data_IF_221416041828
#
_entry.id   IF_221416041828
#
_cell.length_a   1.000
_cell.length_b   1.000
_cell.length_c   1.000
_cell.angle_alpha   90.00
_cell.angle_beta   90.00
_cell.angle_gamma   90.00
#
_symmetry.space_group_name_H-M   'P 1'
#
loop_
_entity.id
_entity.type
_entity.pdbx_description
1 polymer ?
#
# COMPACT_ATOMS: atom_id res chain seq x y z
N UNK A 1 -13.18 -6.64 42.25
CA UNK A 1 -11.68 -6.12 41.37
C UNK A 1 -12.28 -5.14 40.65
N UNK A 2 -11.94 -3.61 40.38
CA UNK A 2 -12.58 -3.09 39.08
C UNK A 2 -11.88 -3.40 38.09
N UNK A 3 -12.43 -3.51 37.16
CA UNK A 3 -12.47 -4.24 35.59
C UNK A 3 -11.62 -2.44 35.07
N UNK A 4 -10.39 -2.95 34.36
CA UNK A 4 -9.51 -2.33 33.98
C UNK A 4 -10.17 -1.44 32.94
N UNK A 5 -10.30 0.28 33.16
CA UNK A 5 -10.67 1.19 32.40
C UNK A 5 -9.91 0.83 31.00
N UNK A 6 -10.83 0.62 29.93
CA UNK A 6 -10.73 0.52 28.35
C UNK A 6 -9.35 1.66 28.15
N UNK A 7 -8.28 0.92 27.52
CA UNK A 7 -6.79 1.72 27.26
C UNK A 7 -6.68 1.26 25.95
N UNK A 8 -5.90 2.14 25.01
CA UNK A 8 -5.68 2.24 23.71
C UNK A 8 -4.33 2.35 23.71
N UNK A 9 -3.66 0.96 23.06
CA UNK A 9 -2.56 1.15 22.96
C UNK A 9 -2.19 1.99 21.64
N UNK A 10 -1.07 3.22 21.38
CA UNK A 10 -0.55 3.84 20.21
C UNK A 10 0.60 3.94 20.33
N UNK A 11 1.46 3.48 19.49
CA UNK A 11 2.57 4.07 19.04
C UNK A 11 2.58 4.76 17.55
N UNK A 12 3.74 5.62 17.61
CA UNK A 12 3.62 6.56 16.23
C UNK A 12 5.28 6.69 15.95
N UNK A 13 5.03 6.29 14.30
CA UNK A 13 6.25 6.29 13.58
C UNK A 13 6.49 7.26 12.31
N UNK A 14 7.73 6.95 11.94
CA UNK A 14 8.09 7.94 10.84
C UNK A 14 7.50 6.86 9.58
N UNK A 15 6.59 7.55 9.14
CA UNK A 15 5.84 6.86 7.47
C UNK A 15 7.22 6.18 6.03
N UNK A 16 8.40 7.05 6.63
CA UNK A 16 9.13 6.49 5.49
C UNK A 16 10.18 5.43 6.07
N UNK A 17 10.78 5.78 7.49
CA UNK A 17 11.89 5.47 8.18
C UNK A 17 11.48 4.01 8.58
N UNK A 18 10.25 4.05 8.88
CA UNK A 18 9.61 3.05 10.26
C UNK A 18 10.20 3.30 11.91
N UNK A 19 10.77 4.60 11.87
CA UNK A 19 11.92 5.11 13.25
C UNK A 19 10.25 5.80 14.30
N UNK A 20 10.43 4.56 15.32
CA UNK A 20 9.62 5.90 16.41
C UNK A 20 9.38 7.38 16.50
N UNK A 21 8.35 7.39 16.86
CA UNK A 21 8.26 9.26 16.80
C UNK A 21 8.27 9.65 18.68
N UNK A 22 9.06 10.08 18.78
CA UNK A 22 8.05 11.38 20.31
C UNK A 22 7.26 12.21 19.66
N UNK A 23 6.60 11.81 20.16
CA UNK A 23 5.09 12.81 19.83
C UNK A 23 4.42 13.39 20.95
N UNK A 24 3.25 14.34 20.56
CA UNK A 24 2.00 14.80 21.39
C UNK A 24 0.94 14.31 20.80
N UNK A 25 0.04 13.62 21.80
CA UNK A 25 -1.33 13.64 21.82
C UNK A 25 -1.83 14.89 22.35
N UNK A 26 -2.88 15.64 21.64
CA UNK A 26 -4.20 16.47 22.38
C UNK A 26 -5.49 16.11 22.01
N UNK A 27 -5.89 16.29 23.00
CA UNK A 27 -7.28 15.57 22.58
C UNK A 27 -8.29 16.84 22.58
N UNK A 28 -9.69 17.10 21.63
CA UNK A 28 -10.31 17.62 21.47
C UNK A 28 -11.37 17.18 22.01
N UNK A 29 -11.77 18.65 22.95
CA UNK A 29 -13.13 18.66 23.74
C UNK A 29 -13.67 19.48 23.11
N UNK A 30 -14.79 19.24 22.23
CA UNK A 30 -15.86 20.34 21.76
C UNK A 30 -14.71 20.74 20.36
N UNK A 31 -15.00 22.40 20.35
CA UNK A 31 -14.04 23.23 19.79
C UNK A 31 -12.75 24.05 20.20
N UNK A 32 -12.54 22.71 21.60
CA UNK A 32 -11.12 23.34 22.18
C UNK A 32 -10.57 22.16 22.61
N UNK A 33 -8.58 22.43 22.36
CA UNK A 33 -7.66 22.02 22.52
C UNK A 33 -7.72 21.50 24.21
N UNK A 34 -7.79 19.98 24.58
CA UNK A 34 -7.73 20.01 25.82
C UNK A 34 -6.79 19.74 26.37
N UNK A 35 -6.45 18.27 27.12
CA UNK A 35 -5.40 17.68 27.83
C UNK A 35 -4.56 17.17 26.84
N UNK A 36 -2.87 17.30 26.82
CA UNK A 36 -1.55 17.09 26.37
C UNK A 36 -1.20 15.53 26.76
N UNK A 37 -0.96 14.67 26.34
CA UNK A 37 0.00 13.52 27.09
C UNK A 37 1.23 13.51 25.92
N UNK A 38 2.20 13.39 26.08
CA UNK A 38 3.71 12.71 26.14
C UNK A 38 3.63 10.93 25.43
N UNK A 39 4.15 10.86 24.09
CA UNK A 39 4.51 9.12 23.53
C UNK A 39 5.76 9.47 23.36
N UNK A 40 6.80 8.57 24.77
CA UNK A 40 8.24 8.60 24.18
C UNK A 40 7.64 6.85 22.65
N UNK A 41 9.30 7.51 22.29
CA UNK A 41 9.77 6.79 21.04
C UNK A 41 10.09 4.98 21.17
N UNK A 42 10.14 4.80 22.28
CA UNK A 42 10.54 3.39 23.23
C UNK A 42 9.60 2.77 23.04
N UNK A 43 8.46 2.90 22.84
CA UNK A 43 7.19 1.65 23.87
C UNK A 43 6.17 2.55 23.53
N UNK A 44 4.92 1.56 22.74
CA UNK A 44 3.09 1.77 22.89
C UNK A 44 3.04 2.24 24.11
N UNK A 45 2.19 3.68 24.38
CA UNK A 45 1.85 4.22 25.42
C UNK A 45 -0.10 4.06 25.44
N UNK A 46 -0.26 3.55 26.36
CA UNK A 46 -1.69 3.38 26.74
C UNK A 46 -2.24 5.06 26.95
N UNK A 47 -3.53 4.95 26.08
CA UNK A 47 -4.23 6.02 26.35
C UNK A 47 -5.56 5.89 27.01
N UNK A 48 -5.85 6.37 28.26
CA UNK A 48 -6.95 6.14 29.31
C UNK A 48 -8.16 7.09 28.36
N UNK A 49 -8.48 7.82 27.61
CA UNK A 49 -9.25 8.49 26.85
C UNK A 49 -9.74 7.83 25.17
N UNK A 50 -11.18 8.05 25.03
CA UNK A 50 -11.16 8.11 23.46
C UNK A 50 -11.81 9.05 23.53
N UNK A 51 -11.90 9.66 22.18
CA UNK A 51 -12.11 11.13 21.52
C UNK A 51 -11.73 11.42 20.19
N UNK A 52 -11.85 12.40 19.61
CA UNK A 52 -10.80 13.11 18.68
C UNK A 52 -9.63 13.36 19.72
N UNK A 53 -8.42 12.89 18.55
CA UNK A 53 -6.86 13.06 19.24
C UNK A 53 -6.22 13.69 17.95
N UNK A 54 -5.20 14.71 18.17
CA UNK A 54 -4.54 15.41 16.94
C UNK A 54 -2.94 15.40 17.63
N UNK A 55 -2.16 14.52 16.71
CA UNK A 55 -1.06 13.22 16.95
C UNK A 55 -0.16 14.53 16.11
N UNK A 56 0.62 14.75 16.72
CA UNK A 56 2.06 15.61 16.35
C UNK A 56 3.36 15.31 16.90
N UNK A 57 4.26 15.41 15.68
CA UNK A 57 5.67 15.24 16.09
C UNK A 57 6.51 16.16 15.52
N UNK A 58 7.54 16.89 16.14
CA UNK A 58 8.22 17.98 15.58
C UNK A 58 9.26 17.16 13.67
N UNK A 59 8.72 18.03 13.38
CA UNK A 59 9.32 17.91 12.09
C UNK A 59 8.31 16.61 10.54
N UNK A 60 7.03 16.39 11.70
CA UNK A 60 6.26 15.65 10.80
C UNK A 60 5.15 16.27 10.60
N UNK A 61 4.29 16.10 9.34
CA UNK A 61 2.76 16.33 9.78
C UNK A 61 2.26 15.48 10.37
N UNK A 62 0.93 16.43 11.34
CA UNK A 62 0.40 15.91 12.44
C UNK A 62 -0.91 15.46 11.46
N UNK A 63 -1.59 14.36 12.41
CA UNK A 63 -2.80 13.75 11.74
C UNK A 63 -3.85 13.38 13.03
N UNK A 64 -5.21 13.93 12.44
CA UNK A 64 -6.57 14.12 12.99
C UNK A 64 -7.19 12.46 13.44
N UNK A 65 -7.34 12.06 14.52
CA UNK A 65 -7.91 10.85 14.12
C UNK A 65 -9.05 10.47 15.31
N UNK A 66 -10.23 9.73 15.20
CA UNK A 66 -10.99 9.36 16.09
C UNK A 66 -10.45 8.06 16.77
N UNK A 67 -10.03 7.85 18.28
CA UNK A 67 -9.85 7.21 18.91
C UNK A 67 -10.73 6.43 19.70
N UNK A 68 -11.51 5.10 19.92
CA UNK A 68 -12.45 3.90 20.39
C UNK A 68 -11.60 3.65 21.72
N UNK A 69 -12.30 3.77 22.46
CA UNK A 69 -12.22 3.25 23.76
C UNK A 69 -11.80 1.91 23.78
N UNK A 70 -12.21 1.32 23.26
CA UNK A 70 -12.51 -0.15 22.44
C UNK A 70 -10.80 -0.80 20.88
N UNK A 71 -10.11 0.67 21.12
CA UNK A 71 -9.44 0.74 19.93
C UNK A 71 -8.65 -0.71 20.03
N UNK A 72 -8.72 -1.05 18.92
CA UNK A 72 -7.05 -2.31 18.78
C UNK A 72 -5.74 -1.39 19.36
N UNK A 73 -5.01 -1.99 18.81
CA UNK A 73 -3.25 -1.85 19.01
C UNK A 73 -3.15 -0.99 18.10
N UNK A 74 -2.66 0.68 18.15
CA UNK A 74 -3.20 1.47 16.77
C UNK A 74 -1.46 1.68 16.70
N UNK A 75 -1.03 1.57 15.10
CA UNK A 75 0.14 2.41 15.17
C UNK A 75 -0.11 3.79 13.85
N UNK A 76 0.33 5.29 14.16
CA UNK A 76 -0.27 5.94 13.77
C UNK A 76 1.19 6.21 13.38
N UNK A 77 1.32 6.95 11.71
CA UNK A 77 2.32 6.87 10.64
C UNK A 77 2.40 8.64 10.05
N UNK A 78 3.46 9.17 10.50
CA UNK A 78 3.53 10.32 10.47
C UNK A 78 4.10 10.75 9.26
N UNK A 79 4.24 11.53 8.09
CA UNK A 79 4.75 11.78 6.60
C UNK A 79 5.63 12.98 7.59
N UNK A 80 7.32 12.83 7.04
CA UNK A 80 8.14 13.44 7.47
C UNK A 80 7.75 15.01 6.44
N UNK A 81 7.88 16.57 7.26
CA UNK A 81 7.90 17.76 6.30
C UNK A 81 8.97 17.75 5.43
N UNK A 82 9.88 17.17 5.39
CA UNK A 82 11.22 17.10 4.66
C UNK A 82 11.55 15.63 4.50
N UNK A 83 11.52 15.18 2.82
CA UNK A 83 12.10 13.47 2.81
C UNK A 83 13.62 13.71 2.64
N UNK A 84 14.56 12.55 3.80
CA UNK A 84 16.07 12.67 3.03
C UNK A 84 16.44 12.74 1.92
N UNK A 85 17.33 13.28 1.21
CA UNK A 85 17.73 13.77 -0.17
C UNK A 85 18.71 12.22 -0.49
N UNK A 86 18.91 11.34 0.61
CA UNK A 86 19.71 10.38 0.13
C UNK A 86 19.54 9.13 -0.91
N UNK A 87 20.05 9.31 -1.80
CA UNK A 87 20.39 8.32 -3.07
C UNK A 87 20.00 7.05 -1.92
N UNK A 88 18.48 7.33 -2.81
CA UNK A 88 18.29 5.41 -2.36
C UNK A 88 19.01 3.97 -3.58
N UNK A 89 19.88 3.10 -2.68
CA UNK A 89 20.54 2.38 -3.19
C UNK A 89 19.16 1.51 -3.70
N UNK A 90 19.74 0.60 -4.40
CA UNK A 90 18.59 -0.03 -5.54
C UNK A 90 17.82 -0.64 -4.70
N UNK A 91 17.73 -1.40 -3.18
CA UNK A 91 17.31 -2.04 -1.97
C UNK A 91 17.49 -1.48 -0.88
N UNK A 92 17.28 -0.82 -0.35
CA UNK A 92 17.16 -0.21 1.13
C UNK A 92 16.04 -0.11 2.23
N UNK A 93 15.94 -0.01 3.34
CA UNK A 93 15.31 0.10 4.07
C UNK A 93 15.97 0.11 6.13
N UNK A 94 14.48 -0.38 6.36
CA UNK A 94 15.22 -0.13 7.89
C UNK A 94 14.28 -1.78 8.96
N UNK A 95 15.27 -2.49 9.41
CA UNK A 95 14.65 -3.53 10.34
C UNK A 95 14.89 -3.02 11.98
N UNK A 96 13.50 -3.32 12.19
CA UNK A 96 12.94 -2.71 13.49
C UNK A 96 12.52 -4.11 14.07
N UNK A 97 12.80 -4.20 15.91
CA UNK A 97 12.27 -5.49 16.42
C UNK A 97 11.18 -5.10 17.30
N UNK A 98 9.76 -5.36 17.05
CA UNK A 98 8.55 -5.06 17.12
C UNK A 98 7.97 -5.12 18.65
N UNK A 99 8.62 -6.34 19.73
CA UNK A 99 9.03 -6.93 20.61
C UNK A 99 9.93 -5.51 21.67
N UNK A 100 11.13 -4.94 21.03
CA UNK A 100 11.87 -4.01 21.64
C UNK A 100 11.37 -2.89 21.66
N UNK A 101 10.83 -2.26 20.92
CA UNK A 101 10.30 -1.28 20.00
C UNK A 101 11.71 -0.35 19.68
N UNK A 102 12.75 -0.50 19.10
CA UNK A 102 13.79 0.03 18.53
C UNK A 102 14.50 -0.39 17.19
N UNK A 103 15.22 0.29 16.47
CA UNK A 103 16.18 -0.59 14.78
C UNK A 103 17.55 -1.46 15.71
N UNK A 104 17.36 -2.31 14.37
CA UNK A 104 18.51 -2.96 14.87
C UNK A 104 19.24 -3.19 14.37
N UNK A 105 20.56 -2.79 14.80
CA UNK A 105 21.75 -2.51 14.68
C UNK A 105 22.72 -4.25 13.88
N UNK A 106 23.15 -3.86 13.28
CA UNK A 106 24.19 -5.34 12.76
C UNK A 106 23.07 -6.44 12.53
N UNK A 107 22.39 -6.41 11.91
CA UNK A 107 21.49 -7.47 11.25
C UNK A 107 21.99 -8.10 9.99
N UNK A 108 22.18 -8.89 9.77
CA UNK A 108 22.47 -9.04 8.44
C UNK A 108 21.29 -9.71 6.73
N UNK A 109 21.70 -8.62 6.47
CA UNK A 109 20.45 -8.58 5.13
C UNK A 109 21.67 -9.72 4.09
N UNK A 110 20.83 -10.81 3.47
CA UNK A 110 21.37 -11.23 2.35
C UNK A 110 20.22 -11.73 1.49
N UNK A 111 20.36 -11.01 0.37
CA UNK A 111 19.96 -11.47 -0.69
C UNK A 111 20.50 -11.90 -2.19
N UNK A 112 20.41 -13.07 -2.75
CA UNK A 112 21.12 -14.01 -3.51
C UNK A 112 22.72 -14.52 -2.92
N UNK A 113 23.63 -14.19 -3.35
CA UNK A 113 25.22 -13.98 -3.05
C UNK A 113 25.27 -12.49 -2.51
N UNK A 114 24.68 -11.13 -2.38
CA UNK A 114 24.73 -10.52 -1.55
C UNK A 114 24.58 -10.40 -0.41
N UNK A 115 25.63 -9.33 0.28
CA UNK A 115 25.08 -9.17 1.72
C UNK A 115 25.14 -7.96 1.92
N UNK A 116 24.72 -6.98 3.24
CA UNK A 116 24.86 -5.77 3.80
C UNK A 116 24.82 -6.23 5.13
N UNK A 117 24.72 -4.85 5.95
CA UNK A 117 24.29 -5.20 7.61
C UNK A 117 23.86 -3.70 7.64
N UNK A 118 22.50 -3.80 8.82
CA UNK A 118 21.72 -2.28 9.21
C UNK A 118 22.90 -1.72 10.26
N UNK A 119 23.09 -0.63 10.10
CA UNK A 119 23.32 0.64 10.92
C UNK A 119 23.03 0.53 12.11
N UNK A 120 22.89 2.08 12.73
CA UNK A 120 22.97 1.82 14.24
C UNK A 120 21.42 2.49 14.09
N UNK A 121 20.29 3.02 13.30
CA UNK A 121 19.64 3.54 12.76
C UNK A 121 18.38 2.20 12.07
N UNK A 122 19.59 1.09 11.85
CA UNK A 122 18.38 -0.06 11.77
C UNK A 122 18.75 0.00 9.97
N UNK A 123 19.23 1.27 9.02
CA UNK A 123 19.37 1.06 8.12
C UNK A 123 19.92 0.33 7.20
N UNK A 124 19.31 -0.23 5.98
CA UNK A 124 20.64 -1.09 5.60
C UNK A 124 20.25 -0.32 4.15
N UNK A 125 21.07 -0.88 3.29
CA UNK A 125 21.76 -0.47 1.63
C UNK A 125 22.16 -1.56 0.82
N UNK A 126 21.35 -2.16 0.05
CA UNK A 126 22.14 -2.54 -1.26
C UNK A 126 22.07 -1.68 -2.36
N UNK A 127 23.61 -1.23 -3.01
CA UNK A 127 23.71 -0.16 -3.82
C UNK A 127 22.93 -0.55 -5.48
N UNK A 128 23.03 -1.74 -5.67
CA UNK A 128 22.69 -2.37 -7.26
C UNK A 128 22.13 -3.30 -7.55
N UNK A 129 21.54 -3.56 -8.10
CA UNK A 129 20.36 -4.87 -8.68
C UNK A 129 21.71 -6.09 -8.86
N UNK A 130 21.43 -7.30 -8.76
CA UNK A 130 21.87 -8.30 -9.52
C UNK A 130 21.77 -7.56 -11.10
N UNK A 131 22.75 -8.15 -12.06
CA UNK A 131 23.20 -7.87 -13.03
C UNK A 131 22.37 -8.66 -13.93
N UNK A 132 21.53 -9.25 -14.22
CA UNK A 132 20.40 -10.42 -14.87
C UNK A 132 19.03 -9.96 -14.10
N UNK A 133 18.94 -8.93 -13.27
CA UNK A 133 18.09 -8.77 -12.92
C UNK A 133 16.97 -7.42 -13.65
N UNK A 134 16.30 -7.57 -14.63
CA UNK A 134 15.78 -6.92 -16.08
C UNK A 134 14.43 -7.08 -16.00
N UNK A 135 13.91 -7.61 -15.11
CA UNK A 135 12.07 -7.73 -15.29
C UNK A 135 12.16 -7.98 -13.60
N UNK A 136 10.87 -7.42 -12.96
CA UNK A 136 10.56 -7.75 -11.66
C UNK A 136 10.70 -9.18 -11.41
N UNK A 137 10.88 -9.65 -10.29
CA UNK A 137 11.00 -11.14 -9.80
C UNK A 137 11.27 -11.49 -8.37
N UNK A 138 10.19 -12.86 -7.86
CA UNK A 138 10.27 -13.29 -6.30
C UNK A 138 11.53 -13.42 -5.93
N UNK A 139 12.27 -12.37 -5.07
CA UNK A 139 13.27 -13.10 -4.65
C UNK A 139 13.48 -13.34 -2.73
N UNK A 140 13.94 -13.91 -2.02
CA UNK A 140 14.14 -13.72 -0.45
C UNK A 140 15.03 -12.76 -0.09
N UNK A 141 14.87 -12.25 0.64
CA UNK A 141 15.60 -11.42 1.49
C UNK A 141 15.18 -12.15 2.91
N UNK A 142 16.84 -12.42 3.23
CA UNK A 142 17.29 -13.06 4.58
C UNK A 142 17.44 -12.16 5.41
N UNK A 143 16.96 -12.13 6.67
CA UNK A 143 17.33 -11.20 7.66
C UNK A 143 17.88 -12.13 8.80
N UNK A 144 19.24 -11.93 9.46
CA UNK A 144 19.72 -12.49 10.53
C UNK A 144 20.07 -11.65 11.49
N UNK A 145 19.51 -11.95 12.72
CA UNK A 145 20.29 -11.28 13.77
C UNK A 145 20.78 -12.05 14.67
N UNK A 146 21.60 -11.31 16.05
CA UNK A 146 21.57 -12.41 17.47
C UNK A 146 20.67 -13.30 17.48
N UNK A 147 19.36 -12.93 17.38
CA UNK A 147 17.99 -13.39 18.28
C UNK A 147 17.13 -14.47 17.28
N UNK A 148 17.22 -14.07 16.07
CA UNK A 148 16.08 -14.68 15.02
C UNK A 148 17.14 -14.61 13.97
N UNK A 149 16.35 -15.78 12.67
CA UNK A 149 16.69 -15.53 11.12
C UNK A 149 15.00 -15.16 10.96
N UNK A 150 15.25 -14.36 9.90
CA UNK A 150 13.70 -14.68 9.04
C UNK A 150 14.47 -14.73 7.63
N UNK A 151 13.23 -15.08 6.73
CA UNK A 151 13.00 -14.94 5.38
C UNK A 151 11.80 -14.09 4.65
N UNK A 152 11.65 -13.20 4.42
CA UNK A 152 10.90 -12.29 3.33
C UNK A 152 11.15 -12.54 2.08
N UNK A 153 9.57 -13.00 1.31
CA UNK A 153 9.27 -12.98 0.08
C UNK A 153 9.46 -11.46 -0.45
N UNK A 154 9.90 -11.00 -1.31
CA UNK A 154 10.31 -9.55 -1.85
C UNK A 154 9.96 -9.60 -3.37
N UNK A 155 9.15 -8.73 -3.89
CA UNK A 155 8.87 -8.69 -5.53
C UNK A 155 10.11 -7.38 -6.13
N UNK A 156 11.03 -7.11 -6.86
CA UNK A 156 11.99 -6.75 -7.25
C UNK A 156 12.42 -6.69 -8.59
N UNK A 157 12.71 -5.26 -8.87
CA UNK A 157 12.71 -5.15 -10.20
C UNK A 157 13.91 -4.24 -10.35
N UNK A 158 14.43 -3.92 -11.11
CA UNK A 158 15.83 -3.16 -11.51
C UNK A 158 16.03 -1.79 -10.98
N UNK A 159 14.47 -1.90 -10.66
CA UNK A 159 14.61 0.36 -10.12
C UNK A 159 15.00 -0.22 -8.74
N UNK A 160 14.95 1.12 -8.19
CA UNK A 160 15.10 1.31 -6.27
C UNK A 160 13.73 0.93 -5.52
N UNK A 161 13.52 0.42 -4.48
CA UNK A 161 12.93 -0.82 -3.47
C UNK A 161 13.41 0.08 -2.19
N UNK A 162 12.07 -0.25 -1.09
CA UNK A 162 12.19 0.58 0.08
C UNK A 162 11.80 -0.74 0.78
N UNK A 163 11.99 -1.13 2.04
CA UNK A 163 11.65 -1.71 2.57
C UNK A 163 11.83 -1.71 4.49
N UNK A 164 10.31 -1.58 5.08
CA UNK A 164 10.43 -1.54 6.45
C UNK A 164 10.18 -2.86 6.76
N UNK A 165 11.08 -3.47 7.52
CA UNK A 165 10.84 -4.72 8.38
C UNK A 165 10.86 -4.80 9.60
N UNK A 166 9.46 -4.77 10.18
CA UNK A 166 9.36 -5.68 11.44
C UNK A 166 9.60 -6.83 11.74
N UNK A 167 10.70 -7.35 12.64
CA UNK A 167 10.97 -8.32 12.64
C UNK A 167 9.93 -9.46 13.71
N UNK A 168 9.34 -10.66 12.97
CA UNK A 168 8.11 -11.52 13.69
C UNK A 168 6.68 -11.02 13.12
N UNK A 169 6.44 -10.12 12.56
CA UNK A 169 5.23 -9.85 11.75
C UNK A 169 5.62 -10.44 10.60
N UNK A 170 5.10 -12.05 10.56
CA UNK A 170 5.02 -12.58 8.82
C UNK A 170 3.88 -12.26 7.94
N UNK A 171 4.72 -11.17 7.36
CA UNK A 171 3.66 -10.64 6.05
C UNK A 171 3.92 -12.13 5.04
N UNK A 172 3.45 -12.79 4.53
CA UNK A 172 3.70 -13.86 3.76
C UNK A 172 2.16 -14.12 3.11
N UNK A 173 2.11 -12.41 2.79
CA UNK A 173 0.76 -11.89 1.99
C UNK A 173 0.45 -13.00 0.13
N UNK A 174 0.37 -14.02 0.14
CA UNK A 174 0.67 -14.56 -0.79
C UNK A 174 -0.24 -14.13 -2.29
N UNK A 175 0.14 -13.23 -3.20
CA UNK A 175 -0.92 -12.48 -4.00
C UNK A 175 -1.74 -14.33 -4.99
N UNK A 176 -2.79 -14.15 -5.01
CA UNK A 176 -2.63 -15.03 -5.89
C UNK A 176 -3.41 -15.08 -7.62
N UNK A 177 -3.27 -13.42 -7.53
CA UNK A 177 -3.99 -12.98 -8.71
C UNK A 177 -2.82 -12.36 -9.68
N UNK A 178 -1.59 -12.04 -9.09
CA UNK A 178 -0.82 -11.58 -10.48
C UNK A 178 0.92 -12.55 -10.49
N UNK A 179 1.03 -13.20 -9.82
CA UNK A 179 1.85 -14.08 -9.36
C UNK A 179 2.08 -15.43 -10.10
N UNK A 180 1.18 -16.03 -10.79
CA UNK A 180 1.26 -16.88 -11.88
C UNK A 180 1.76 -16.70 -13.20
N UNK A 181 1.94 -15.57 -13.90
CA UNK A 181 2.11 -15.26 -14.96
C UNK A 181 3.56 -14.20 -15.09
N UNK A 182 4.34 -13.68 -14.41
CA UNK A 182 5.37 -13.50 -14.07
C UNK A 182 6.33 -14.24 -15.05
N UNK A 183 6.31 -15.74 -15.20
CA UNK A 183 6.93 -16.50 -15.94
C UNK A 183 7.04 -16.34 -17.30
N UNK A 184 5.73 -16.07 -18.13
CA UNK A 184 5.22 -16.42 -19.17
C UNK A 184 4.95 -15.31 -20.50
N UNK A 185 4.99 -13.59 -19.92
CA UNK A 185 4.51 -12.99 -20.62
C UNK A 185 6.04 -12.00 -21.06
N UNK A 186 7.06 -12.10 -21.91
CA UNK A 186 8.17 -11.46 -22.31
C UNK A 186 8.03 -11.38 -23.89
N UNK A 187 7.16 -10.32 -24.49
CA UNK A 187 8.25 -9.76 -25.97
C UNK A 187 8.15 -8.14 -25.59
N UNK A 188 9.44 -7.59 -25.48
CA UNK A 188 10.38 -6.41 -25.15
C UNK A 188 10.54 -5.10 -26.72
N UNK A 189 10.00 -4.42 -26.59
CA UNK A 189 10.81 -3.10 -26.92
C UNK A 189 10.99 -1.53 -26.39
N UNK A 190 12.41 -1.44 -25.92
CA UNK A 190 12.59 -0.52 -24.59
C UNK A 190 13.19 0.91 -25.12
N UNK A 191 12.74 1.18 -26.12
CA UNK A 191 12.88 2.46 -26.92
C UNK A 191 11.75 3.32 -27.53
N UNK A 192 11.28 3.88 -26.78
CA UNK A 192 10.60 5.03 -26.61
C UNK A 192 9.69 6.19 -24.87
N UNK A 193 10.47 7.15 -24.78
CA UNK A 193 9.74 7.71 -23.75
C UNK A 193 10.10 9.34 -24.26
N UNK A 194 9.02 10.04 -24.48
CA UNK A 194 9.27 11.22 -24.81
C UNK A 194 8.36 12.13 -23.45
N UNK A 195 9.15 13.03 -23.24
CA UNK A 195 8.41 13.79 -21.66
C UNK A 195 7.36 14.49 -22.57
N UNK A 196 5.91 14.86 -22.09
CA UNK A 196 5.40 15.46 -22.05
C UNK A 196 3.94 16.02 -21.06
N UNK A 197 4.23 16.85 -20.60
CA UNK A 197 3.09 17.92 -19.83
C UNK A 197 1.87 17.31 -18.92
N UNK A 198 1.97 17.60 -18.00
CA UNK A 198 0.34 17.56 -16.99
C UNK A 198 -0.98 17.91 -17.69
N UNK A 199 -1.97 17.28 -18.01
CA UNK A 199 -3.30 17.30 -17.94
C UNK A 199 -4.43 18.34 -16.96
N UNK A 200 -4.85 19.36 -17.12
CA UNK A 200 -5.31 20.67 -16.52
C UNK A 200 -6.76 19.75 -15.56
N UNK A 201 -6.14 20.56 -14.13
CA UNK A 201 -6.91 20.81 -13.15
C UNK A 201 -8.35 20.98 -12.68
N UNK A 202 -9.31 19.64 -12.69
CA UNK A 202 -10.60 19.48 -12.43
C UNK A 202 -10.69 20.25 -10.82
N UNK A 203 -12.21 20.38 -10.30
CA UNK A 203 -12.31 20.70 -9.11
C UNK A 203 -12.14 19.82 -8.21
N UNK A 204 -10.90 19.88 -7.12
CA UNK A 204 -10.09 18.82 -6.63
C UNK A 204 -11.09 18.95 -5.14
N UNK A 205 -12.00 17.63 -5.01
CA UNK A 205 -12.14 17.05 -3.25
C UNK A 205 -10.64 16.92 -3.16
N UNK A 206 -10.80 17.04 -1.85
CA UNK A 206 -9.23 16.81 -1.03
C UNK A 206 -9.96 15.66 -0.38
N UNK A 207 -8.70 14.79 -1.51
CA UNK A 207 -8.60 13.49 -0.42
C UNK A 207 -8.63 13.68 1.04
N UNK A 208 -9.10 12.23 1.72
CA UNK A 208 -9.06 12.50 3.10
C UNK A 208 -7.40 12.59 3.73
N UNK A 209 -7.12 12.88 5.24
CA UNK A 209 -6.04 13.03 5.70
C UNK A 209 -5.08 11.78 5.52
N UNK A 210 -5.70 11.11 6.07
CA UNK A 210 -5.66 9.54 6.22
C UNK A 210 -6.05 8.22 6.00
N UNK A 211 -6.01 7.28 6.38
CA UNK A 211 -6.86 5.70 6.36
C UNK A 211 -6.07 5.25 7.43
N UNK A 212 -7.54 4.40 8.04
CA UNK A 212 -7.26 3.52 8.97
C UNK A 212 -7.10 1.51 8.74
N UNK A 213 -6.21 1.56 8.39
CA UNK A 213 -6.17 -0.41 7.93
C UNK A 213 -6.00 -0.82 8.84
N UNK A 214 -6.72 -2.30 8.44
CA UNK A 214 -6.77 -3.12 9.55
C UNK A 214 -5.94 -4.75 9.03
N UNK A 215 -5.27 -4.42 10.26
CA UNK A 215 -3.98 -5.66 9.93
C UNK A 215 -4.10 -7.49 10.97
N UNK A 216 -4.06 -8.72 10.31
CA UNK A 216 -4.60 -9.41 11.17
C UNK A 216 -2.85 -9.55 11.88
N UNK A 217 -2.64 -9.85 13.47
CA UNK A 217 -1.41 -9.93 13.86
C UNK A 217 -0.70 -11.50 13.86
N UNK A 218 -1.13 -12.17 12.74
CA UNK A 218 -0.54 -13.53 13.10
C UNK A 218 -0.09 -13.67 11.51
N UNK A 219 -0.13 -12.69 10.31
CA UNK A 219 0.16 -12.70 8.80
C UNK A 219 -1.16 -13.48 8.34
N UNK A 220 -2.11 -13.59 9.27
CA UNK A 220 -3.32 -14.40 8.38
C UNK A 220 -4.19 -13.09 7.36
N UNK A 221 -5.19 -13.49 6.70
CA UNK A 221 -6.26 -12.21 6.12
C UNK A 221 -7.04 -12.00 6.99
N UNK A 222 -7.34 -10.50 6.93
CA UNK A 222 -8.44 -9.93 7.78
C UNK A 222 -9.74 -9.74 6.45
N UNK A 223 -10.08 -10.85 5.72
CA UNK A 223 -10.98 -11.35 5.27
C UNK A 223 -12.37 -11.33 5.71
N UNK A 224 -12.54 -12.08 6.54
CA UNK A 224 -13.54 -12.52 8.28
C UNK A 224 -13.74 -11.50 9.09
N UNK A 225 -13.33 -10.32 8.80
CA UNK A 225 -12.93 -9.92 10.02
C UNK A 225 -12.15 -10.20 11.39
N UNK A 226 -11.18 -11.03 11.13
CA UNK A 226 -9.72 -11.16 11.96
C UNK A 226 -8.62 -10.40 11.85
N UNK A 227 -8.89 -9.04 11.96
CA UNK A 227 -7.78 -7.68 11.87
C UNK A 227 -7.92 -7.96 13.70
N UNK A 228 -6.51 -7.37 14.05
CA UNK A 228 -6.63 -7.10 15.50
C UNK A 228 -5.46 -6.40 15.39
N UNK A 229 -5.09 -5.28 14.67
CA UNK A 229 -4.27 -4.37 14.66
C UNK A 229 -4.92 -3.50 13.81
N UNK A 230 -4.77 -2.01 13.77
CA UNK A 230 -4.57 -1.16 13.12
C UNK A 230 -3.58 -0.20 12.69
N UNK A 231 -3.24 0.28 11.46
CA UNK A 231 -2.52 1.20 10.94
C UNK A 231 -3.07 2.13 10.74
N UNK A 232 -2.70 3.70 11.04
CA UNK A 232 -3.28 5.20 10.41
C UNK A 232 -2.31 5.60 9.42
N UNK A 233 -2.09 5.72 8.78
CA UNK A 233 -1.83 5.83 7.58
C UNK A 233 -2.02 7.61 6.90
N UNK A 234 -1.23 8.09 6.08
CA UNK A 234 -1.57 9.23 5.85
C UNK A 234 -1.87 8.47 4.16
N UNK A 235 -2.72 9.52 3.53
CA UNK A 235 -3.15 8.65 2.45
C UNK A 235 -2.08 8.43 1.03
N UNK A 236 -1.79 8.77 1.23
CA UNK A 236 -0.47 8.87 0.20
C UNK A 236 0.52 8.09 0.50
N UNK A 237 0.94 7.88 1.93
CA UNK A 237 1.51 6.70 2.06
C UNK A 237 0.92 5.57 2.14
N UNK A 238 -0.36 4.92 2.16
CA UNK A 238 -1.23 4.40 2.13
C UNK A 238 -1.14 4.20 0.53
N UNK A 239 -1.06 4.64 -0.39
CA UNK A 239 -1.10 4.41 -1.81
C UNK A 239 0.22 4.09 -2.29
N UNK A 240 1.54 4.68 -1.67
CA UNK A 240 2.71 4.07 -1.94
C UNK A 240 3.22 2.71 -1.50
N UNK A 241 2.75 2.52 -0.06
CA UNK A 241 3.00 0.99 0.44
C UNK A 241 2.00 0.00 -0.04
N UNK A 242 1.19 0.10 -1.16
CA UNK A 242 -0.03 -1.09 -1.65
C UNK A 242 0.14 -1.01 -3.07
N UNK A 243 0.70 -0.07 -3.99
CA UNK A 243 0.62 -0.24 -5.05
C UNK A 243 1.51 -1.17 -5.99
N UNK A 244 2.81 -1.43 -5.39
CA UNK A 244 3.66 -2.09 -5.77
C UNK A 244 2.65 -3.71 -5.72
N UNK A 245 2.18 -4.24 -4.88
CA UNK A 245 1.18 -5.38 -4.59
C UNK A 245 0.38 -5.76 -5.90
N UNK A 246 -0.21 -4.61 -6.44
CA UNK A 246 -1.27 -4.36 -7.10
C UNK A 246 -0.97 -4.25 -8.84
N UNK A 247 -0.12 -3.43 -9.02
CA UNK A 247 0.53 -2.80 -10.35
C UNK A 247 1.94 -3.56 -10.01
N UNK A 248 2.34 -4.19 -11.31
CA UNK A 248 3.76 -4.59 -11.71
C UNK A 248 4.72 -3.61 -11.79
N UNK A 249 5.23 -3.07 -10.71
CA UNK A 249 6.53 -2.04 -10.46
C UNK A 249 7.36 -1.66 -11.77
N UNK A 250 7.25 -2.83 -12.66
CA UNK A 250 8.18 -2.79 -14.28
C UNK A 250 7.26 -2.38 -15.04
N UNK A 251 6.02 -2.01 -15.01
CA UNK A 251 5.15 -1.40 -16.51
C UNK A 251 5.23 -0.38 -16.24
N UNK A 252 4.73 0.25 -17.15
CA UNK A 252 4.77 1.51 -17.55
C UNK A 252 4.29 2.76 -16.74
N UNK A 253 4.70 4.05 -17.08
CA UNK A 253 4.91 4.76 -15.66
C UNK A 253 3.44 5.32 -15.90
N UNK A 254 2.43 5.23 -17.35
CA UNK A 254 1.40 5.79 -17.16
C UNK A 254 -0.04 4.93 -16.83
N UNK A 255 0.51 3.23 -16.76
CA UNK A 255 -0.15 2.16 -16.37
C UNK A 255 0.11 2.08 -14.73
N UNK A 256 1.48 2.84 -14.20
CA UNK A 256 1.02 2.99 -12.85
C UNK A 256 1.11 4.03 -12.04
N UNK A 257 0.34 5.19 -12.96
CA UNK A 257 0.09 6.47 -12.43
C UNK A 257 -1.43 6.37 -12.05
N UNK A 258 -2.30 5.58 -13.22
CA UNK A 258 -3.68 4.88 -13.69
C UNK A 258 -3.95 3.83 -12.10
N UNK A 259 -3.09 3.27 -12.45
CA UNK A 259 -3.17 2.12 -10.65
C UNK A 259 -3.05 3.08 -9.42
N UNK A 260 -2.31 4.31 -9.22
CA UNK A 260 -2.27 5.51 -8.39
C UNK A 260 -3.48 5.28 -7.54
N UNK A 261 -3.83 6.09 -8.87
CA UNK A 261 -5.70 7.19 -8.81
C UNK A 261 -6.28 5.91 -8.40
N UNK A 262 -6.67 4.65 -9.07
CA UNK A 262 -8.02 3.85 -8.57
C UNK A 262 -7.63 3.54 -7.02
N UNK A 263 -6.30 2.78 -6.75
CA UNK A 263 -5.94 2.37 -5.70
C UNK A 263 -5.97 3.54 -4.43
N UNK A 264 -6.02 4.92 -4.70
CA UNK A 264 -6.54 5.94 -3.60
C UNK A 264 -7.75 6.29 -3.56
N UNK A 265 -8.12 6.34 -4.99
CA UNK A 265 -9.83 6.60 -4.55
C UNK A 265 -10.15 5.25 -4.13
N UNK A 266 -10.11 4.49 -4.27
CA UNK A 266 -10.67 2.98 -3.71
C UNK A 266 -10.45 3.20 -2.05
N UNK A 267 -9.42 3.52 -1.42
CA UNK A 267 -8.98 3.93 -0.32
C UNK A 267 -9.70 4.99 -0.01
N UNK A 268 -10.33 5.91 -0.16
CA UNK A 268 -10.93 7.42 -0.05
C UNK A 268 -12.49 6.88 -0.04
N UNK A 269 -12.52 6.61 -0.75
CA UNK A 269 -14.00 6.03 -0.86
C UNK A 269 -14.41 5.34 0.84
N UNK A 270 -13.34 4.15 0.95
CA UNK A 270 -13.72 3.33 1.91
C UNK A 270 -13.36 4.18 3.44
N UNK A 271 -12.51 5.53 3.88
CA UNK A 271 -12.89 6.32 4.67
C UNK A 271 -13.79 6.68 5.00
N UNK A 272 -14.59 7.25 3.61
CA UNK A 272 -16.56 7.84 3.62
C UNK A 272 -17.49 6.52 4.19
N UNK A 273 -16.88 5.54 3.82
CA UNK A 273 -17.96 4.20 3.76
C UNK A 273 -16.65 3.02 4.69
N UNK A 274 -16.55 3.18 6.44
CA UNK A 274 -15.69 2.63 6.68
C UNK A 274 -16.44 0.91 6.72
N UNK A 275 -15.50 -0.14 6.66
CA UNK A 275 -15.81 -1.36 6.84
C UNK A 275 -16.50 -2.01 8.30
N UNK A 276 -15.84 -1.72 8.86
CA UNK A 276 -16.38 -1.64 10.41
C UNK A 276 -15.98 0.08 11.63
N UNK A 277 -16.53 -0.16 12.93
CA UNK A 277 -15.87 1.13 13.18
C UNK A 277 -14.57 1.61 13.52
N UNK A 278 -13.82 0.37 13.53
CA UNK A 278 -12.61 0.19 13.93
C UNK A 278 -11.45 0.77 13.04
N UNK A 279 -11.72 0.30 11.74
CA UNK A 279 -10.93 0.70 10.40
C UNK A 279 -12.24 0.76 9.07
N UNK A 280 -11.34 1.85 8.41
CA UNK A 280 -11.76 2.15 6.99
C UNK A 280 -12.03 0.50 5.81
N UNK A 281 -10.59 0.46 5.86
CA UNK A 281 -10.09 -0.77 4.96
C UNK A 281 -9.12 -1.86 5.62
N UNK A 282 -9.19 -3.08 5.48
CA UNK A 282 -8.27 -4.13 5.89
C UNK A 282 -7.14 -4.50 4.94
N UNK A 283 -5.96 -4.99 5.17
CA UNK A 283 -4.81 -5.36 4.46
C UNK A 283 -5.06 -7.08 4.19
N UNK A 284 -5.29 -6.74 3.14
CA UNK A 284 -5.67 -8.67 2.23
C UNK A 284 -6.35 -8.29 0.69
N UNK A 285 -5.73 -9.58 -0.02
CA UNK A 285 -6.44 -9.77 -1.16
C UNK A 285 -8.25 -9.72 -1.32
N UNK A 286 -8.89 -9.42 -0.37
CA UNK A 286 -10.22 -8.98 -0.03
C UNK A 286 -10.86 -7.90 0.18
N UNK A 287 -9.76 -6.37 -0.01
CA UNK A 287 -9.76 -5.37 0.16
C UNK A 287 -8.70 -4.53 -0.75
N UNK A 288 -7.72 -4.14 -0.48
CA UNK A 288 -6.21 -3.89 -1.12
C UNK A 288 -5.31 -4.25 -0.13
N UNK A 289 -4.17 -5.01 -0.47
CA UNK A 289 -3.05 -5.26 -0.31
C UNK A 289 -2.26 -4.15 0.20
N UNK A 290 -2.11 -4.05 1.53
CA UNK A 290 -0.91 -2.87 2.02
C UNK A 290 -0.20 -3.63 3.09
N UNK A 291 1.25 -3.17 2.55
CA UNK A 291 2.20 -3.39 3.68
C UNK A 291 2.99 -2.23 4.07
N UNK A 292 4.73 -2.94 4.11
CA UNK A 292 5.74 -1.55 4.32
C UNK A 292 7.00 -1.67 3.42
N UNK A 293 6.24 -2.25 2.19
CA UNK A 293 7.61 -2.32 1.35
C UNK A 293 6.73 -0.84 0.80
N UNK A 294 7.73 -0.82 -0.75
CA UNK A 294 7.47 0.05 -1.62
C UNK A 294 8.23 0.11 -2.88
N UNK A 295 8.27 0.91 -3.95
CA UNK A 295 9.30 0.48 -5.42
C UNK A 295 9.57 2.08 -5.92
N UNK A 296 10.55 2.43 -6.01
CA UNK A 296 10.90 3.67 -7.00
C UNK A 296 9.90 4.45 -8.26
N UNK A 297 9.68 3.26 -8.60
CA UNK A 297 8.59 3.55 -10.13
C UNK A 297 7.13 3.44 -9.94
N UNK A 298 6.83 2.66 -8.70
CA UNK A 298 5.42 2.80 -8.20
C UNK A 298 5.00 4.00 -6.97
N UNK A 299 6.31 4.51 -6.26
CA UNK A 299 6.32 5.45 -5.65
C UNK A 299 6.05 7.16 -6.38
N UNK A 300 7.32 6.83 -7.87
CA UNK A 300 7.19 8.11 -8.84
C UNK A 300 5.99 8.02 -9.31
N UNK A 301 4.91 7.03 -9.81
CA UNK A 301 3.79 7.48 -10.24
C UNK A 301 2.59 7.75 -9.26
N UNK A 302 2.72 7.73 -8.03
CA UNK A 302 2.02 8.17 -6.81
C UNK A 302 2.42 9.78 -6.86
N UNK A 303 3.72 10.13 -6.29
CA UNK A 303 3.93 11.40 -6.18
C UNK A 303 3.32 11.84 -7.51
N UNK A 304 3.64 11.43 -8.50
CA UNK A 304 3.07 12.43 -9.98
C UNK A 304 1.39 12.57 -9.79
N UNK A 305 0.78 11.73 -9.11
CA UNK A 305 -0.53 11.79 -9.28
C UNK A 305 -1.05 12.46 -7.64
N UNK A 306 -0.10 12.61 -7.04
CA UNK A 306 -0.33 13.13 -5.71
C UNK A 306 -2.26 13.90 -5.14
N UNK A 307 -2.94 13.38 -4.43
CA UNK A 307 -4.35 14.15 -4.47
C UNK A 307 -5.15 14.07 -5.64
N UNK A 308 -4.99 13.32 -6.96
CA UNK A 308 -6.17 13.02 -7.69
C UNK A 308 -6.49 11.78 -7.61
N UNK A 309 -7.68 11.92 -7.19
CA UNK A 309 -9.14 10.96 -6.95
C UNK A 309 -10.17 11.23 -8.69
N UNK A 310 -10.79 9.73 -8.98
CA UNK A 310 -11.74 9.62 -9.38
C UNK A 310 -13.13 9.57 -8.42
N UNK A 311 -13.94 10.46 -9.05
CA UNK A 311 -14.71 10.82 -8.30
C UNK A 311 -16.53 10.95 -8.53
N UNK A 312 -17.77 11.09 -7.87
CA UNK A 312 -18.86 11.05 -8.78
C UNK A 312 -19.98 11.73 -7.72
N UNK A 313 -19.80 13.23 -8.49
CA UNK A 313 -20.02 14.44 -8.01
C UNK A 313 -18.98 15.15 -6.78
N UNK A 314 -19.48 14.88 -5.61
CA UNK A 314 -18.93 15.48 -4.72
C UNK A 314 -18.00 14.24 -3.77
N UNK A 315 -18.19 12.83 -4.00
CA UNK A 315 -17.37 11.95 -3.63
C UNK A 315 -16.34 11.10 -4.31
N UNK A 316 -15.32 10.50 -3.47
CA UNK A 316 -14.50 9.79 -4.31
C UNK A 316 -15.39 8.72 -4.58
N UNK A 317 -15.32 8.16 -5.94
CA UNK A 317 -15.76 7.06 -6.68
C UNK A 317 -15.44 5.63 -6.22
N UNK A 318 -16.14 4.16 -5.65
CA UNK A 318 -15.44 3.01 -5.29
C UNK A 318 -14.57 2.51 -6.88
N UNK A 319 -13.86 2.94 -7.30
CA UNK A 319 -12.53 2.25 -8.43
C UNK A 319 -12.15 1.11 -8.12
N UNK A 320 -12.95 0.32 -7.87
CA UNK A 320 -12.92 -1.54 -8.80
C UNK A 320 -11.42 -1.48 -9.55
N UNK A 321 -10.82 -2.66 -9.06
CA UNK A 321 -9.78 -3.27 -10.45
C UNK A 321 -10.19 -4.84 -10.06
N UNK A 322 -9.03 -5.49 -11.17
CA UNK A 322 -9.16 -7.04 -11.41
C UNK A 322 -8.39 -7.02 -11.84
N UNK A 323 -7.38 -8.31 -12.04
CA UNK A 323 -6.41 -8.77 -13.38
C UNK A 323 -6.66 -8.22 -14.71
N UNK A 324 -7.88 -8.92 -14.50
CA UNK A 324 -8.64 -8.52 -16.10
C UNK A 324 -9.90 -9.06 -16.24
N UNK A 325 -10.59 -7.33 -16.37
CA UNK A 325 -11.92 -6.93 -16.47
C UNK A 325 -12.76 -7.04 -17.65
N UNK A 326 -12.33 -7.95 -18.48
CA UNK A 326 -12.75 -8.68 -20.06
C UNK A 326 -14.17 -9.02 -19.73
N UNK A 327 -15.18 -8.22 -20.01
CA UNK A 327 -16.65 -9.57 -20.52
C UNK A 327 -16.59 -10.41 -21.26
N UNK A 328 -15.89 -11.39 -21.10
CA UNK A 328 -15.69 -12.32 -21.86
C UNK A 328 -14.68 -13.03 -20.77
N UNK A 329 -14.93 -15.01 -20.26
CA UNK A 329 -13.68 -15.79 -19.84
C UNK A 329 -13.27 -16.72 -20.85
N UNK A 330 -12.10 -16.54 -20.87
CA UNK A 330 -11.61 -17.84 -21.95
C UNK A 330 -11.39 -19.80 -21.05
N UNK A 331 -12.20 -19.62 -21.86
CA UNK A 331 -12.65 -21.68 -21.08
C UNK A 331 -11.01 -22.32 -21.04
N UNK A 332 -10.03 -21.86 -21.76
CA UNK A 332 -9.18 -22.49 -22.02
C UNK A 332 -7.71 -22.50 -21.39
N UNK A 333 -7.84 -20.70 -20.84
CA UNK A 333 -6.85 -20.60 -20.21
C UNK A 333 -6.28 -20.54 -18.63
N UNK A 334 -7.64 -21.49 -18.23
CA UNK A 334 -7.31 -21.83 -17.09
C UNK A 334 -7.08 -20.84 -15.52
N UNK A 335 -7.39 -19.74 -16.24
CA UNK A 335 -7.62 -18.66 -14.87
C UNK A 335 -9.28 -18.50 -14.51
N UNK A 336 -9.03 -18.24 -13.32
CA UNK A 336 -10.43 -17.64 -12.39
C UNK A 336 -11.03 -16.62 -12.73
N UNK A 337 -12.02 -16.51 -13.36
CA UNK A 337 -12.94 -15.47 -13.34
C UNK A 337 -14.37 -15.68 -12.28
N UNK A 338 -14.26 -14.74 -11.56
CA UNK A 338 -15.16 -14.94 -10.56
C UNK A 338 -16.43 -13.72 -10.87
N UNK A 339 -16.24 -12.60 -12.04
CA UNK A 339 -17.43 -11.99 -12.30
C UNK A 339 -19.09 -12.70 -12.39
N UNK A 340 -19.81 -12.66 -12.48
CA UNK A 340 -21.20 -13.14 -12.61
C UNK A 340 -21.84 -12.60 -13.59
N UNK A 341 -20.93 -11.39 -14.47
CA UNK A 341 -22.13 -10.63 -15.31
C UNK A 341 -20.80 -10.47 -16.17
N UNK A 342 -20.90 -11.35 -17.45
CA UNK A 342 -20.18 -11.35 -18.66
C UNK A 342 -20.95 -10.78 -19.65
N UNK A 343 -21.63 -9.92 -19.50
CA UNK A 343 -22.89 -10.04 -20.58
C UNK A 343 -22.29 -8.79 -21.74
N UNK A 344 -21.10 -7.74 -21.33
CA UNK A 344 -20.82 -6.88 -21.92
C UNK A 344 -19.87 -7.75 -23.65
N UNK A 345 -19.36 -9.05 -23.24
CA UNK A 345 -19.07 -9.83 -23.99
C UNK A 345 -17.63 -9.19 -24.36
N UNK A 346 -16.33 -10.16 -25.37
CA UNK A 346 -15.34 -9.95 -25.57
C UNK A 346 -15.02 -8.69 -26.38
N UNK A 347 -13.83 -7.94 -25.37
CA UNK A 347 -13.42 -6.35 -25.73
C UNK A 347 -14.18 -5.65 -25.32
N UNK A 348 -14.85 -5.66 -24.30
CA UNK A 348 -15.18 -4.92 -23.54
C UNK A 348 -15.54 -5.34 -22.04
N UNK A 349 -15.41 -4.04 -21.27
CA UNK A 349 -15.94 -3.70 -19.73
C UNK A 349 -17.19 -3.18 -19.41
N UNK A 350 -17.35 -3.92 -17.89
CA UNK A 350 -18.50 -3.15 -17.42
C UNK A 350 -19.36 -4.74 -16.74
N UNK A 351 -20.14 -4.18 -16.22
CA UNK A 351 -21.16 -5.13 -15.35
C UNK A 351 -22.86 -4.14 -15.40
N UNK A 352 -23.53 -4.69 -16.47
CA UNK A 352 -25.01 -4.16 -16.08
C UNK A 352 -25.86 -4.57 -15.35
N UNK A 353 -25.26 -5.51 -14.21
CA UNK A 353 -26.05 -6.13 -13.12
C UNK A 353 -25.43 -5.70 -12.09
N UNK A 354 -24.12 -5.10 -11.77
CA UNK A 354 -24.12 -3.88 -11.07
C UNK A 354 -24.03 -1.89 -12.03
N UNK A 355 -24.97 -2.22 -12.27
CA UNK A 355 -25.92 -0.51 -13.08
C UNK A 355 -24.16 -0.12 -13.53
N UNK A 356 -23.45 -0.53 -14.37
CA UNK A 356 -22.10 -0.27 -14.94
C UNK A 356 -22.28 -0.61 -16.24
N UNK A 357 -22.25 0.83 -17.21
CA UNK A 357 -22.49 0.15 -18.68
C UNK A 357 -21.35 -0.49 -19.16
N UNK A 358 -21.66 -1.18 -20.30
CA UNK A 358 -20.66 -1.95 -21.35
C UNK A 358 -19.70 -0.58 -22.10
N UNK A 359 -18.58 -0.87 -21.54
CA UNK A 359 -17.65 0.19 -22.44
C UNK A 359 -16.50 -0.42 -23.46
N UNK A 360 -16.34 -0.05 -24.62
CA UNK A 360 -15.19 -1.23 -25.06
C UNK A 360 -14.03 -0.54 -24.41
N UNK A 361 -13.78 -2.01 -24.83
CA UNK A 361 -11.62 -2.02 -24.57
C UNK A 361 -11.09 -3.16 -25.26
N UNK A 362 -10.67 -2.40 -26.42
CA UNK A 362 -10.23 -3.07 -27.67
C UNK A 362 -8.69 -3.99 -27.16
N UNK A 363 -8.05 -3.61 -26.32
CA UNK A 363 -6.83 -4.11 -25.67
C UNK A 363 -7.12 -5.36 -24.88
N UNK A 364 -8.66 -5.43 -24.53
CA UNK A 364 -8.68 -6.63 -23.49
C UNK A 364 -9.23 -7.71 -24.74
N UNK A 365 -9.70 -7.87 -25.89
CA UNK A 365 -9.55 -8.58 -27.16
C UNK A 365 -9.04 -10.34 -26.83
N UNK A 366 -9.69 -10.68 -26.69
CA UNK A 366 -9.33 -12.20 -26.54
C UNK A 366 -8.17 -12.50 -25.21
N UNK A 367 -8.50 -12.07 -24.24
CA UNK A 367 -7.92 -11.95 -22.96
C UNK A 367 -9.29 -12.39 -21.95
N UNK A 368 -9.04 -13.50 -21.34
CA UNK A 368 -9.86 -13.76 -20.63
C UNK A 368 -9.98 -13.29 -19.35
N UNK A 369 -11.53 -12.73 -19.08
CA UNK A 369 -11.55 -12.58 -17.85
C UNK A 369 -10.77 -12.93 -16.30
N UNK A 370 -10.29 -12.38 -15.67
CA UNK A 370 -8.81 -12.71 -14.06
C UNK A 370 -9.58 -11.88 -13.26
N UNK A 371 -9.65 -13.28 -11.92
CA UNK A 371 -10.60 -12.15 -11.17
C UNK A 371 -11.55 -11.97 -10.63
N UNK A 372 -12.17 -10.91 -9.83
CA UNK A 372 -13.63 -10.68 -9.85
C UNK A 372 -14.37 -9.46 -11.14
N UNK A 373 -13.31 -9.16 -11.95
CA UNK A 373 -13.52 -9.05 -13.58
C UNK A 373 -14.08 -7.47 -13.30
N UNK A 374 -13.90 -6.62 -12.35
CA UNK A 374 -14.90 -5.12 -11.88
C UNK A 374 -13.90 -4.28 -12.33
N UNK A 375 -14.15 -3.32 -12.79
CA UNK A 375 -13.72 -2.33 -13.14
C UNK A 375 -12.62 -2.01 -14.02
N UNK A 376 -11.49 -1.16 -13.07
CA UNK A 376 -10.35 -0.85 -14.12
C UNK A 376 -9.49 -2.16 -14.25
N UNK A 377 -9.22 -2.95 -15.92
CA UNK A 377 -8.20 -3.54 -15.62
C UNK A 377 -6.75 -3.79 -15.45
N UNK A 378 -6.27 -4.38 -14.57
CA UNK A 378 -4.66 -4.09 -14.76
C UNK A 378 -4.00 -4.23 -16.00
N UNK A 379 -3.80 -5.33 -16.41
CA UNK A 379 -3.13 -5.93 -17.59
C UNK A 379 -3.93 -4.81 -18.63
N UNK A 380 -5.05 -4.08 -18.35
CA UNK A 380 -5.80 -3.45 -20.01
C UNK A 380 -5.06 -2.03 -19.90
N UNK A 381 -4.71 -1.36 -18.33
CA UNK A 381 -4.06 -0.58 -17.81
C UNK A 381 -2.61 -0.04 -18.69
N UNK A 382 -1.78 -1.70 -18.49
CA UNK A 382 -0.57 -1.99 -19.27
C UNK A 382 -0.97 -1.91 -20.64
N UNK A 383 -1.29 -2.67 -21.21
CA UNK A 383 -1.77 -2.86 -22.73
C UNK A 383 -1.62 -1.33 -23.03
N UNK A 384 -2.66 -0.64 -22.54
CA UNK A 384 -3.11 0.96 -23.28
C UNK A 384 -2.24 1.84 -22.89
N UNK A 385 -1.48 2.12 -22.10
CA UNK A 385 0.14 2.62 -21.94
C UNK A 385 1.09 2.37 -22.78
N UNK A 386 1.10 1.09 -23.05
CA UNK A 386 2.20 0.37 -24.08
C UNK A 386 1.79 1.19 -25.39
N UNK A 387 0.74 1.43 -26.16
CA UNK A 387 -0.20 1.87 -27.38
C UNK A 387 -0.22 3.79 -27.40
N UNK A 388 0.70 4.02 -25.98
CA UNK A 388 0.87 5.83 -26.08
C UNK A 388 -0.31 6.45 -25.04
N UNK A 389 -1.61 5.74 -24.73
CA UNK A 389 -2.61 6.09 -24.19
C UNK A 389 -1.54 6.47 -22.64
N UNK A 390 -2.22 7.59 -22.07
CA UNK A 390 -2.04 8.28 -20.98
C UNK A 390 -3.20 7.99 -19.88
N UNK A 391 -2.97 7.67 -18.29
CA UNK A 391 -3.74 7.98 -17.75
C UNK A 391 -4.69 8.79 -16.99
#
# INVERSE_FOLDING_TARGET
>A
MASPSPAVELSVRDARTGRWLDAQVRFQEGESIGSMLQIAAERPTQLPLSGVVQIEAAGYRGLDLHLAADAWPTTVWLEPLQVPTAAPGWLNGHVYDPQLHRPVAGARLRIGNRTTLSDAEGRFVFDHPPPDLNVAQMMHLHIDTDRQSESRTVLLGPEPSQQLIDLGQVADIDHRQLSRQIADSFDRDPQKIASAAEPPRAPVLAPPASIRVGFASDGGTCCVGSCSTVQVLPLETYVRRGLNDEWIASWTADSLRAGAIAYRSYGAWHVLNPRTAQYDICSSACCQVNDADTSGSSDAAVDATAGLLLTTGSTPFRSEYSAESNGWDDPDDGLPCSNPDLSCGNGAVGSPAADWPCLADAVATDRGCFGHGRGMSQWGSQRWSQQGQRW
#
